data_IF_400560519385
#
_entry.id   IF_400560519385
#
_cell.length_a   1.000
_cell.length_b   1.000
_cell.length_c   1.000
_cell.angle_alpha   90.00
_cell.angle_beta   90.00
_cell.angle_gamma   90.00
#
_symmetry.space_group_name_H-M   'P 1'
#
loop_
_entity.id
_entity.type
_entity.pdbx_description
1 polymer ?
#
# COMPACT_ATOMS: atom_id res chain seq x y z
N UNK A 1 29.90 -36.69 -63.55
CA UNK A 1 28.32 -36.77 -62.67
C UNK A 1 28.71 -36.93 -61.12
N UNK A 2 30.09 -37.66 -60.48
CA UNK A 2 29.94 -37.50 -59.09
C UNK A 2 30.43 -36.51 -58.51
N UNK A 3 31.88 -35.77 -59.12
CA UNK A 3 31.87 -33.73 -58.76
C UNK A 3 31.15 -33.47 -58.16
N UNK A 4 30.00 -32.98 -58.81
CA UNK A 4 28.69 -31.99 -58.27
C UNK A 4 27.78 -32.62 -57.62
N UNK A 5 27.65 -34.24 -57.17
CA UNK A 5 26.70 -34.73 -56.01
C UNK A 5 27.66 -34.59 -54.98
N UNK A 6 29.09 -34.59 -54.89
CA UNK A 6 29.98 -34.02 -53.28
C UNK A 6 30.07 -32.85 -53.06
N UNK A 7 29.87 -31.90 -53.80
CA UNK A 7 29.55 -30.58 -53.42
C UNK A 7 28.27 -30.23 -52.84
N UNK A 8 26.85 -30.86 -53.08
CA UNK A 8 25.87 -30.70 -52.72
C UNK A 8 25.92 -31.37 -51.17
N UNK A 9 26.50 -32.48 -51.43
CA UNK A 9 26.50 -33.64 -50.20
C UNK A 9 27.72 -32.41 -49.36
N UNK A 10 27.81 -31.75 -49.09
CA UNK A 10 29.00 -30.46 -48.66
C UNK A 10 28.29 -29.64 -47.63
N UNK A 11 27.41 -29.47 -48.65
CA UNK A 11 26.77 -28.22 -48.41
C UNK A 11 26.05 -28.38 -47.70
N UNK A 12 24.98 -29.58 -47.84
CA UNK A 12 23.86 -30.83 -46.52
C UNK A 12 24.53 -30.46 -45.46
N UNK A 13 25.52 -31.08 -44.69
CA UNK A 13 26.50 -31.40 -44.06
C UNK A 13 26.74 -30.00 -43.61
N UNK A 14 27.02 -28.64 -43.97
CA UNK A 14 27.59 -27.30 -43.52
C UNK A 14 26.08 -27.10 -43.10
N UNK A 15 25.04 -27.08 -43.42
CA UNK A 15 23.91 -26.63 -43.17
C UNK A 15 23.28 -27.26 -42.00
N UNK A 16 23.03 -28.70 -41.78
CA UNK A 16 23.24 -29.62 -40.96
C UNK A 16 23.57 -29.20 -39.52
N UNK A 17 25.30 -28.90 -39.85
CA UNK A 17 26.12 -28.50 -38.57
C UNK A 17 26.09 -26.74 -37.97
N UNK A 18 25.82 -26.33 -39.12
CA UNK A 18 25.02 -24.85 -38.88
C UNK A 18 23.81 -24.65 -37.99
N UNK A 19 22.95 -25.82 -37.81
CA UNK A 19 21.29 -25.67 -37.67
C UNK A 19 21.63 -26.20 -36.07
N UNK A 20 22.14 -27.41 -36.02
CA UNK A 20 22.82 -27.72 -35.19
C UNK A 20 23.40 -27.08 -33.87
N UNK A 21 24.21 -26.12 -34.31
CA UNK A 21 25.26 -24.96 -33.66
C UNK A 21 24.32 -24.62 -33.05
N UNK A 22 22.91 -23.98 -33.58
CA UNK A 22 21.77 -22.63 -33.23
C UNK A 22 21.22 -23.25 -32.17
N UNK A 23 20.94 -24.61 -32.93
CA UNK A 23 19.78 -25.42 -31.78
C UNK A 23 20.23 -25.62 -30.61
N UNK A 24 21.96 -25.21 -30.25
CA UNK A 24 22.40 -25.66 -28.76
C UNK A 24 22.50 -24.40 -27.98
N UNK A 25 22.86 -22.89 -29.04
CA UNK A 25 22.89 -21.86 -28.62
C UNK A 25 21.83 -21.31 -27.88
N UNK A 26 20.38 -21.02 -28.43
CA UNK A 26 19.35 -20.79 -28.30
C UNK A 26 19.09 -21.03 -26.99
N UNK A 27 19.16 -22.27 -26.06
CA UNK A 27 18.66 -22.62 -25.14
C UNK A 27 19.66 -21.47 -24.03
N UNK A 28 21.15 -21.70 -24.41
CA UNK A 28 21.95 -20.53 -23.37
C UNK A 28 21.28 -19.09 -23.56
N UNK A 29 21.33 -19.09 -24.52
CA UNK A 29 20.60 -17.33 -24.42
C UNK A 29 19.73 -17.21 -23.44
N UNK A 30 18.60 -18.24 -23.56
CA UNK A 30 17.65 -18.14 -22.52
C UNK A 30 17.84 -18.58 -21.11
N UNK A 31 19.04 -19.49 -20.90
CA UNK A 31 19.12 -19.71 -19.60
C UNK A 31 20.01 -17.90 -19.12
N UNK A 32 20.66 -17.11 -19.55
CA UNK A 32 21.28 -16.29 -19.56
C UNK A 32 20.04 -15.21 -19.54
N UNK A 33 19.10 -15.19 -20.32
CA UNK A 33 18.20 -14.27 -19.86
C UNK A 33 17.29 -14.18 -18.48
N UNK A 34 16.96 -15.56 -18.81
CA UNK A 34 15.82 -16.07 -17.35
C UNK A 34 17.26 -15.84 -16.36
N UNK A 35 17.95 -16.11 -16.02
CA UNK A 35 19.26 -15.74 -14.84
C UNK A 35 19.25 -14.15 -14.94
N UNK A 36 19.23 -13.41 -15.87
CA UNK A 36 18.96 -11.88 -15.52
C UNK A 36 17.75 -11.20 -14.86
N UNK A 37 16.31 -11.91 -15.32
CA UNK A 37 15.17 -12.07 -14.76
C UNK A 37 14.70 -12.23 -13.38
N UNK A 38 15.18 -13.16 -13.12
CA UNK A 38 15.79 -13.86 -11.51
C UNK A 38 16.72 -13.02 -10.81
N UNK A 39 17.24 -12.59 -11.07
CA UNK A 39 18.68 -11.60 -10.18
C UNK A 39 17.79 -10.05 -10.39
N UNK A 40 17.13 -9.48 -11.39
CA UNK A 40 16.72 -8.51 -11.31
C UNK A 40 15.25 -8.51 -9.70
N UNK A 41 14.68 -9.31 -9.95
CA UNK A 41 13.56 -9.85 -8.97
C UNK A 41 13.85 -9.89 -7.74
N UNK A 42 15.14 -10.89 -7.47
CA UNK A 42 16.27 -11.26 -6.07
C UNK A 42 16.25 -9.69 -5.74
N UNK A 43 17.08 -9.01 -6.43
CA UNK A 43 17.30 -7.37 -6.35
C UNK A 43 16.19 -6.59 -5.62
N UNK A 44 15.27 -6.70 -6.08
CA UNK A 44 13.67 -5.80 -6.17
C UNK A 44 13.17 -6.15 -4.66
N UNK A 45 13.60 -7.44 -4.73
CA UNK A 45 12.86 -8.41 -3.31
C UNK A 45 13.85 -7.75 -2.02
N UNK A 46 15.36 -8.07 -2.23
CA UNK A 46 16.16 -7.66 -1.43
C UNK A 46 15.85 -5.84 -1.11
N UNK A 47 16.18 -5.11 -1.66
CA UNK A 47 15.97 -4.06 -1.51
C UNK A 47 13.95 -3.55 -0.84
N UNK A 48 13.19 -3.71 -1.38
CA UNK A 48 12.23 -4.19 -0.83
C UNK A 48 11.41 -4.55 0.59
N UNK A 49 12.48 -5.52 1.24
CA UNK A 49 12.63 -6.01 2.29
C UNK A 49 13.45 -5.35 3.62
N UNK A 50 14.52 -4.65 2.96
CA UNK A 50 15.25 -3.48 3.74
C UNK A 50 14.37 -2.34 3.77
N UNK A 51 13.77 -1.24 2.57
CA UNK A 51 13.49 0.01 2.91
C UNK A 51 12.08 0.20 2.24
N UNK A 52 11.16 -0.67 2.01
CA UNK A 52 9.92 -0.97 2.45
C UNK A 52 9.70 -0.57 0.62
N UNK A 53 8.60 -1.39 0.57
CA UNK A 53 7.91 -1.49 -1.18
C UNK A 53 7.54 0.03 -1.56
N UNK A 54 7.14 -0.05 -2.55
CA UNK A 54 6.33 1.23 -3.27
C UNK A 54 5.12 1.43 -2.14
N UNK A 55 5.12 2.77 -1.67
CA UNK A 55 3.89 3.55 -0.80
C UNK A 55 2.81 3.35 -1.34
N UNK A 56 1.32 3.02 -0.71
CA UNK A 56 0.61 3.81 -1.42
C UNK A 56 -0.62 4.51 -0.33
N UNK A 57 -0.62 5.75 -0.24
CA UNK A 57 -1.90 5.93 1.05
C UNK A 57 -2.91 6.48 0.83
N UNK A 58 -3.97 5.66 2.11
CA UNK A 58 -5.67 6.25 2.18
C UNK A 58 -5.77 6.12 3.37
N UNK A 59 -6.35 7.74 3.08
CA UNK A 59 -7.32 8.69 3.85
C UNK A 59 -6.50 9.98 4.48
N UNK A 60 -6.48 10.65 5.68
CA UNK A 60 -7.33 9.76 6.58
C UNK A 60 -8.57 9.86 6.75
N UNK A 61 -9.12 8.95 7.58
CA UNK A 61 -10.82 9.03 7.53
C UNK A 61 -11.14 8.89 8.69
N UNK A 62 -12.34 9.19 8.91
CA UNK A 62 -13.40 9.09 10.38
C UNK A 62 -13.98 8.09 10.42
N UNK A 63 -13.72 6.98 11.20
CA UNK A 63 -14.73 5.39 11.15
C UNK A 63 -15.67 5.77 12.68
N UNK A 64 -17.08 5.94 12.65
CA UNK A 64 -17.68 6.34 13.26
C UNK A 64 -18.13 4.77 13.55
N UNK A 65 -18.26 3.49 15.16
CA UNK A 65 -19.23 2.55 14.86
C UNK A 65 -20.60 3.31 16.37
N UNK A 66 -21.41 2.34 15.87
CA UNK A 66 -22.83 3.24 16.50
C UNK A 66 -23.63 1.68 16.52
N UNK A 67 -24.87 1.97 17.12
CA UNK A 67 -25.52 0.63 17.03
C UNK A 67 -27.40 1.49 16.90
N UNK A 68 -27.49 0.62 15.81
CA UNK A 68 -29.12 1.18 15.72
C UNK A 68 -29.99 0.49 16.16
N UNK A 69 -31.36 0.81 16.65
CA UNK A 69 -32.29 -0.01 17.15
C UNK A 69 -33.15 -0.86 15.48
N UNK A 70 -33.06 -2.19 15.67
CA UNK A 70 -33.89 -3.26 15.28
C UNK A 70 -35.03 -3.77 15.66
N UNK A 71 -36.23 -4.49 15.23
CA UNK A 71 -37.19 -4.88 15.70
C UNK A 71 -36.75 -6.56 15.18
N UNK A 72 -36.78 -6.84 16.86
CA UNK A 72 -36.97 -8.34 16.56
C UNK A 72 -38.10 -9.35 16.45
N UNK A 73 -38.01 -10.58 15.66
CA UNK A 73 -39.11 -11.22 15.80
C UNK A 73 -40.43 -11.06 17.06
N UNK A 74 -39.75 -11.38 17.81
CA UNK A 74 -40.65 -11.20 19.12
C UNK A 74 -41.31 -9.42 19.44
N UNK A 75 -40.96 -8.87 19.18
CA UNK A 75 -41.13 -7.24 19.27
C UNK A 75 -40.87 -7.10 20.18
N UNK A 76 -39.12 -7.48 20.58
CA UNK A 76 -38.08 -7.21 21.57
C UNK A 76 -37.35 -6.16 20.54
N UNK A 77 -36.78 -5.26 21.62
CA UNK A 77 -35.84 -4.10 20.66
C UNK A 77 -34.62 -4.64 20.33
N UNK A 78 -33.30 -4.64 19.46
CA UNK A 78 -32.28 -5.43 19.33
C UNK A 78 -31.47 -4.34 18.72
N UNK A 79 -29.86 -4.22 19.03
CA UNK A 79 -29.31 -3.02 18.73
C UNK A 79 -28.69 -3.98 18.04
N UNK A 80 -28.32 -3.55 16.89
CA UNK A 80 -27.42 -4.11 15.77
C UNK A 80 -26.20 -2.93 15.42
N UNK A 81 -24.98 -3.64 15.31
CA UNK A 81 -24.09 -2.65 14.87
C UNK A 81 -23.59 -2.57 13.95
N UNK A 82 -22.90 -1.00 13.82
CA UNK A 82 -22.91 -0.44 12.01
C UNK A 82 -21.96 0.50 12.58
N UNK A 83 -21.11 0.42 11.25
CA UNK A 83 -20.44 1.70 10.87
C UNK A 83 -20.46 2.05 9.93
N UNK A 84 -19.78 3.61 10.13
CA UNK A 84 -19.81 4.81 8.99
C UNK A 84 -18.62 5.21 8.70
N UNK A 85 -17.73 5.49 7.37
CA UNK A 85 -16.59 5.62 7.08
C UNK A 85 -16.80 7.69 6.69
N UNK A 86 -16.37 8.28 6.65
CA UNK A 86 -16.40 9.79 6.33
C UNK A 86 -14.87 10.05 5.75
N UNK A 87 -15.05 10.52 4.63
CA UNK A 87 -13.20 11.33 4.20
C UNK A 87 -13.91 12.70 4.55
N UNK A 88 -12.77 13.22 4.65
CA UNK A 88 -11.84 14.98 5.02
C UNK A 88 -12.69 15.43 4.11
N UNK A 89 -13.44 16.56 4.54
CA UNK A 89 -13.98 17.63 3.66
C UNK A 89 -13.18 18.09 3.13
N UNK A 90 -11.83 18.51 3.32
CA UNK A 90 -10.85 19.27 2.48
C UNK A 90 -9.70 18.33 2.91
N UNK A 91 -9.06 17.76 2.21
CA UNK A 91 -7.12 17.72 2.59
C UNK A 91 -6.20 17.86 1.57
N UNK A 92 -5.17 18.31 2.45
CA UNK A 92 -3.95 18.89 1.66
C UNK A 92 -2.64 18.09 2.37
N UNK A 93 -1.98 17.64 1.39
CA UNK A 93 -0.64 17.18 1.82
C UNK A 93 0.60 17.82 0.57
N UNK A 94 1.59 18.26 2.09
CA UNK A 94 2.37 19.23 1.85
C UNK A 94 3.67 18.43 1.76
N UNK A 95 4.85 18.33 0.89
CA UNK A 95 6.00 17.71 1.70
C UNK A 95 7.37 17.68 0.99
N UNK A 96 8.23 17.05 1.17
CA UNK A 96 9.45 16.98 0.01
C UNK A 96 9.50 15.52 0.22
N UNK A 97 9.85 15.32 -1.28
CA UNK A 97 10.26 13.67 -1.73
C UNK A 97 12.08 13.81 -2.11
N UNK A 98 12.64 12.98 -1.43
CA UNK A 98 14.00 12.74 -1.44
C UNK A 98 14.62 11.74 -2.41
N UNK A 99 14.70 11.39 -3.18
CA UNK A 99 15.01 10.03 -3.89
C UNK A 99 16.67 10.09 -4.01
N UNK A 100 16.95 9.39 -3.76
CA UNK A 100 18.70 8.37 -3.78
C UNK A 100 18.64 6.94 -5.06
N UNK A 101 19.39 7.14 -6.04
CA UNK A 101 19.74 5.80 -6.78
C UNK A 101 20.25 5.09 -6.30
N UNK A 102 20.22 3.75 -5.48
CA UNK A 102 21.34 2.93 -5.22
C UNK A 102 21.46 2.26 -6.75
N UNK A 103 23.18 1.75 -6.53
CA UNK A 103 23.44 0.86 -7.65
C UNK A 103 23.89 -0.12 -7.16
N UNK A 104 23.66 -1.78 -7.57
CA UNK A 104 23.89 -2.87 -7.21
C UNK A 104 23.47 -3.70 -8.69
N UNK A 105 25.35 -3.62 -8.43
CA UNK A 105 25.71 -4.21 -9.76
C UNK A 105 25.25 -3.77 -10.90
N UNK A 106 24.91 -4.05 -12.00
CA UNK A 106 23.98 -3.48 -13.63
C UNK A 106 22.73 -2.52 -13.39
N UNK A 107 21.99 -3.19 -11.78
CA UNK A 107 20.80 -2.41 -11.74
C UNK A 107 20.75 -1.05 -10.84
N UNK A 108 20.20 -0.19 -10.83
CA UNK A 108 19.69 0.53 -10.37
C UNK A 108 18.38 0.71 -9.76
N UNK A 109 18.04 0.86 -8.24
CA UNK A 109 16.51 1.15 -7.33
C UNK A 109 16.68 2.71 -7.05
N UNK A 110 15.42 2.91 -7.11
CA UNK A 110 15.13 4.42 -6.88
C UNK A 110 14.64 4.41 -5.56
N UNK A 111 15.05 4.22 -4.88
CA UNK A 111 15.15 4.82 -2.90
C UNK A 111 14.37 6.33 -2.86
N UNK A 112 12.95 6.56 -2.18
CA UNK A 112 12.77 7.47 -1.42
C UNK A 112 12.74 7.74 -0.28
N UNK A 113 12.95 8.99 0.23
CA UNK A 113 12.35 9.67 1.49
C UNK A 113 11.39 10.57 1.67
N UNK A 114 10.35 10.51 2.44
CA UNK A 114 9.38 11.59 2.51
C UNK A 114 9.05 11.71 3.10
N UNK A 115 9.18 13.55 4.19
CA UNK A 115 8.79 13.97 4.93
C UNK A 115 7.36 14.65 3.92
N UNK A 116 6.39 14.02 4.75
CA UNK A 116 5.43 14.91 4.50
C UNK A 116 3.75 15.36 5.97
N UNK A 117 3.16 16.02 5.41
CA UNK A 117 2.15 17.02 6.33
C UNK A 117 1.21 16.79 5.87
N UNK A 118 0.03 15.94 6.20
CA UNK A 118 -1.21 15.78 5.60
C UNK A 118 -2.02 16.90 6.33
N UNK A 119 -2.85 17.66 6.15
CA UNK A 119 -3.74 18.40 6.73
C UNK A 119 -5.07 18.15 6.49
N UNK A 120 -6.02 17.42 7.10
CA UNK A 120 -7.34 16.79 6.61
C UNK A 120 -8.50 17.88 7.86
N UNK A 121 -9.53 18.03 6.96
CA UNK A 121 -10.81 19.07 7.68
C UNK A 121 -11.96 17.84 7.29
N UNK A 122 -12.58 17.97 8.78
CA UNK A 122 -13.89 16.80 8.60
C UNK A 122 -15.10 18.10 8.91
N UNK A 123 -15.98 17.29 8.61
CA UNK A 123 -16.98 17.90 9.31
C UNK A 123 -17.38 17.96 10.20
N UNK A 124 -18.00 18.91 11.59
CA UNK A 124 -18.31 18.67 12.63
C UNK A 124 -19.17 17.17 13.31
N UNK A 125 -18.90 16.99 14.22
CA UNK A 125 -19.11 15.43 15.01
C UNK A 125 -20.80 15.46 15.09
N UNK A 126 -21.58 16.35 15.05
CA UNK A 126 -22.96 16.55 15.43
C UNK A 126 -23.59 16.27 13.57
N UNK A 127 -22.79 17.36 12.77
CA UNK A 127 -23.27 17.11 11.42
C UNK A 127 -23.34 15.55 10.84
N UNK A 128 -22.15 14.93 11.24
CA UNK A 128 -22.05 13.28 10.65
C UNK A 128 -22.80 12.21 11.82
N UNK A 129 -22.99 12.88 12.82
CA UNK A 129 -24.28 12.02 13.79
C UNK A 129 -25.15 11.92 12.80
N UNK A 130 -25.74 13.58 12.73
CA UNK A 130 -27.24 13.67 12.33
C UNK A 130 -27.16 12.98 10.90
N UNK A 131 -26.04 13.17 9.72
CA UNK A 131 -25.89 11.83 8.77
C UNK A 131 -26.40 10.99 8.56
N UNK A 132 -26.05 10.51 9.89
CA UNK A 132 -26.79 8.44 10.67
C UNK A 132 -28.32 8.65 10.95
N UNK A 133 -28.61 9.41 11.24
CA UNK A 133 -29.98 9.71 12.21
C UNK A 133 -29.46 9.51 13.44
N UNK A 134 -28.37 9.46 13.93
CA UNK A 134 -28.48 9.49 15.51
C UNK A 134 -28.09 10.79 16.23
N UNK A 135 -29.07 10.81 16.96
CA UNK A 135 -29.39 11.88 17.84
C UNK A 135 -29.19 12.02 19.17
N UNK A 136 -28.34 11.05 19.47
CA UNK A 136 -28.12 10.47 21.03
C UNK A 136 -26.91 9.63 21.05
N UNK A 137 -25.56 10.41 21.30
CA UNK A 137 -24.50 9.68 21.96
C UNK A 137 -24.33 8.98 22.42
N UNK A 138 -25.39 8.65 22.98
CA UNK A 138 -25.78 6.93 23.78
C UNK A 138 -25.18 5.52 22.72
N UNK A 139 -25.59 6.17 21.70
CA UNK A 139 -26.00 4.70 20.47
C UNK A 139 -24.74 5.02 19.91
N UNK A 140 -23.30 5.89 19.89
CA UNK A 140 -22.13 5.70 19.76
C UNK A 140 -21.29 4.74 20.55
N UNK A 141 -20.66 3.76 20.12
CA UNK A 141 -19.64 2.59 20.41
C UNK A 141 -18.69 3.87 20.68
N UNK A 142 -17.89 3.89 19.44
CA UNK A 142 -16.39 4.29 19.00
C UNK A 142 -16.47 5.06 17.82
N UNK A 143 -15.08 5.72 18.55
CA UNK A 143 -14.42 6.88 17.07
C UNK A 143 -13.16 6.94 16.84
N UNK A 144 -12.69 6.60 15.99
CA UNK A 144 -11.41 6.55 15.06
C UNK A 144 -11.34 7.14 14.24
N UNK A 145 -9.55 7.82 14.27
CA UNK A 145 -9.15 8.30 12.69
C UNK A 145 -8.50 6.94 12.16
N UNK A 146 -8.55 6.55 11.13
CA UNK A 146 -8.15 5.19 10.47
C UNK A 146 -7.26 6.25 9.12
N UNK A 147 -5.83 5.88 8.92
CA UNK A 147 -5.29 5.76 8.48
C UNK A 147 -4.18 4.22 7.47
N UNK A 148 -4.57 4.22 6.15
CA UNK A 148 -4.06 3.17 5.27
C UNK A 148 -3.25 3.78 5.07
N UNK A 149 -2.22 2.07 5.39
CA UNK A 149 -0.73 2.66 4.55
C UNK A 149 -0.70 1.00 3.59
N UNK A 150 0.41 0.90 2.38
CA UNK A 150 0.38 -0.53 1.86
C UNK A 150 1.19 -1.38 2.65
N UNK A 151 2.26 -1.04 2.99
CA UNK A 151 3.44 -1.65 4.11
C UNK A 151 3.71 -0.31 4.92
N UNK A 152 3.40 -1.28 5.94
CA UNK A 152 3.48 -1.04 7.28
C UNK A 152 5.20 -0.95 7.77
N UNK A 153 6.09 -1.54 6.76
CA UNK A 153 7.37 -1.90 6.96
C UNK A 153 8.15 -0.02 6.22
N UNK A 154 7.49 0.51 5.38
CA UNK A 154 7.61 1.41 5.03
C UNK A 154 7.92 3.09 6.05
N UNK A 155 7.21 2.71 6.74
CA UNK A 155 6.63 3.88 8.19
C UNK A 155 8.42 3.71 8.86
N UNK A 156 8.88 4.90 9.21
CA UNK A 156 10.33 5.25 9.29
C UNK A 156 10.37 5.82 10.73
N UNK A 157 8.64 6.17 11.49
CA UNK A 157 8.77 6.45 12.59
C UNK A 157 7.62 6.35 12.84
N UNK A 158 6.99 6.65 14.21
CA UNK A 158 5.63 6.36 15.14
C UNK A 158 4.68 7.37 14.74
N UNK A 159 3.45 7.26 13.74
CA UNK A 159 2.90 8.11 13.31
C UNK A 159 1.74 8.67 14.14
N UNK A 160 2.22 9.61 14.55
CA UNK A 160 1.33 10.88 15.90
C UNK A 160 0.65 11.99 15.37
N UNK A 161 0.11 12.48 16.12
CA UNK A 161 -1.12 13.55 15.59
C UNK A 161 0.17 14.94 15.78
N UNK A 162 0.28 15.90 15.41
CA UNK A 162 1.36 16.95 15.60
C UNK A 162 0.48 17.93 16.53
N UNK A 163 -0.76 17.78 16.93
CA UNK A 163 -1.92 18.56 17.71
C UNK A 163 -1.58 18.25 18.81
N UNK A 164 -1.54 16.93 18.88
CA UNK A 164 -1.53 15.60 19.95
C UNK A 164 -0.23 14.74 20.16
N UNK A 165 0.94 15.07 20.70
CA UNK A 165 1.59 14.23 20.03
C UNK A 165 1.82 12.72 20.80
N UNK A 166 1.33 12.88 21.69
CA UNK A 166 0.95 11.54 22.59
C UNK A 166 -0.29 10.68 22.39
N UNK A 167 -0.93 11.07 21.38
CA UNK A 167 -1.91 10.24 20.66
C UNK A 167 -1.10 9.21 19.09
N UNK A 168 -0.61 8.34 19.69
CA UNK A 168 0.14 7.36 18.22
C UNK A 168 -1.18 6.66 17.70
N UNK A 169 -0.97 6.19 16.56
CA UNK A 169 -1.53 5.24 16.03
C UNK A 169 -1.08 4.38 16.05
N UNK A 170 -2.36 3.08 16.15
CA UNK A 170 -1.46 1.77 16.24
C UNK A 170 -2.39 1.16 15.16
N UNK A 171 -1.60 -0.41 15.00
CA UNK A 171 -2.58 -1.35 13.69
C UNK A 171 -3.49 -1.52 14.05
N UNK A 172 -4.46 -1.22 13.40
CA UNK A 172 -6.10 -1.70 13.44
C UNK A 172 -6.46 -3.14 13.17
N UNK A 173 -6.49 -3.85 14.38
CA UNK A 173 -6.77 -5.57 14.15
C UNK A 173 -8.23 -5.84 13.32
N UNK A 174 -9.24 -4.39 13.49
CA UNK A 174 -10.27 -4.53 13.20
C UNK A 174 -10.79 -3.75 11.45
N UNK A 175 -10.02 -4.10 10.80
CA UNK A 175 -9.81 -3.04 9.77
C UNK A 175 -10.76 -3.40 8.76
N UNK A 176 -11.88 -2.27 8.33
CA UNK A 176 -13.04 -2.47 7.54
C UNK A 176 -12.58 -3.22 6.19
N UNK A 177 -11.72 -3.16 5.98
CA UNK A 177 -11.36 -3.99 4.71
C UNK A 177 -9.80 -4.43 4.84
N UNK A 178 -10.18 -5.97 4.90
CA UNK A 178 -8.82 -7.08 5.46
C UNK A 178 -7.58 -6.99 4.24
N UNK A 179 -7.69 -6.16 3.57
CA UNK A 179 -6.66 -5.99 2.22
C UNK A 179 -5.92 -5.30 2.63
N UNK A 180 -5.87 -4.18 2.60
CA UNK A 180 -4.89 -3.03 3.63
C UNK A 180 -4.81 -3.13 5.17
N UNK A 181 -3.10 -2.76 5.65
CA UNK A 181 -3.38 -2.27 7.00
C UNK A 181 -3.90 -1.10 7.44
N UNK A 182 -4.54 -1.16 8.27
CA UNK A 182 -4.95 0.45 8.99
C UNK A 182 -4.18 0.91 10.28
N UNK A 183 -3.88 1.90 10.45
CA UNK A 183 -3.23 2.83 11.45
C UNK A 183 -4.81 3.39 11.91
N UNK A 184 -4.90 3.56 13.59
CA UNK A 184 -6.09 4.13 14.29
C UNK A 184 -5.64 4.85 15.07
N UNK A 185 -5.99 5.86 15.34
CA UNK A 185 -6.16 6.79 17.04
C UNK A 185 -8.12 6.63 17.28
N UNK A 186 -8.19 5.89 18.37
CA UNK A 186 -9.45 6.21 19.28
C UNK A 186 -9.32 7.39 19.90
N UNK A 187 -10.99 8.00 20.09
CA UNK A 187 -11.19 8.65 20.48
C UNK A 187 -12.24 8.32 22.14
N UNK A 188 -12.39 8.51 23.37
CA UNK A 188 -12.82 8.00 23.94
C UNK A 188 -14.77 8.37 23.50
N UNK A 189 -15.87 8.32 24.67
CA UNK A 189 -16.52 8.62 23.60
C UNK A 189 -17.44 10.09 24.22
N UNK A 190 -16.62 10.46 25.57
CA UNK A 190 -17.13 11.85 25.40
C UNK A 190 -15.45 12.56 24.86
N UNK A 191 -15.34 12.15 24.27
CA UNK A 191 -14.37 13.32 23.84
C UNK A 191 -14.77 13.75 22.27
N UNK A 192 -14.32 14.89 21.84
CA UNK A 192 -15.08 15.22 20.89
C UNK A 192 -13.74 14.77 19.27
N UNK A 193 -14.54 14.09 18.34
CA UNK A 193 -13.45 14.11 17.21
C UNK A 193 -13.00 15.68 16.83
N UNK A 194 -11.59 15.74 16.58
CA UNK A 194 -11.18 17.09 16.05
C UNK A 194 -11.86 17.43 14.30
N UNK A 195 -12.19 18.53 14.13
CA UNK A 195 -12.44 19.11 13.51
C UNK A 195 -11.34 19.28 12.03
N UNK A 196 -10.23 19.24 12.51
CA UNK A 196 -9.10 18.95 11.63
C UNK A 196 -7.90 18.35 12.54
N UNK A 197 -7.02 17.69 11.46
CA UNK A 197 -6.13 16.96 12.04
C UNK A 197 -4.98 17.32 11.23
N UNK A 198 -3.59 17.14 12.08
CA UNK A 198 -2.08 17.37 10.90
C UNK A 198 -1.54 16.25 11.84
N UNK A 199 -1.15 15.31 10.33
CA UNK A 199 -0.36 14.28 10.34
C UNK A 199 0.81 14.43 9.79
N UNK A 200 1.99 14.52 10.49
CA UNK A 200 3.69 14.09 9.74
C UNK A 200 3.62 13.00 9.53
N UNK A 201 4.38 12.56 8.33
CA UNK A 201 4.39 11.07 7.95
C UNK A 201 5.65 11.44 6.85
N UNK A 202 6.43 10.49 7.92
CA UNK A 202 7.91 10.37 7.01
C UNK A 202 7.50 8.67 6.88
N UNK A 203 8.13 8.56 5.47
CA UNK A 203 7.98 7.41 4.81
C UNK A 203 9.49 7.04 4.09
N UNK A 204 9.66 5.79 3.86
CA UNK A 204 10.52 5.08 2.81
C UNK A 204 10.25 4.56 2.25
N UNK A 205 10.92 4.49 0.98
CA UNK A 205 10.38 3.16 0.09
C UNK A 205 11.42 2.78 -1.31
N UNK A 206 10.90 2.07 -1.96
CA UNK A 206 11.72 1.85 -3.61
C UNK A 206 10.68 2.09 -4.59
N UNK A 207 11.17 2.11 -5.24
CA UNK A 207 10.39 2.16 -6.79
C UNK A 207 11.03 1.71 -7.70
N UNK A 208 10.21 1.19 -8.52
CA UNK A 208 11.13 1.01 -10.15
C UNK A 208 11.17 1.41 -10.64
N UNK A 209 12.56 1.84 -11.45
CA UNK A 209 12.16 2.85 -12.77
C UNK A 209 12.58 1.96 -14.09
#
# INVERSE_FOLDING_TARGET
MEKETKKHLFKGIAIAALSLGLLILIPIIGSIISERTRFQTEVIQEVSEKWGAQQTLYGPFLLIEYRTPTLGDHQETLYQRKQAIFSPTLQTITGNVVTTTKKRSLYHVTLFNTDLLIDAQFDPQEKLLASLNINDEAFVISKKIIYGISDTKGLSEELSLADAPNKTFALDDNSILYTIPFLSIEYSKEEQTPTRIKLPLKLKGSANS
#
